data_IF_394285513423
#
_entry.id   IF_394285513423
#
_cell.length_a   1.000
_cell.length_b   1.000
_cell.length_c   1.000
_cell.angle_alpha   90.00
_cell.angle_beta   90.00
_cell.angle_gamma   90.00
#
_symmetry.space_group_name_H-M   'P 1'
#
loop_
_entity.id
_entity.type
_entity.pdbx_description
1 polymer ?
#
# COMPACT_ATOMS: atom_id res chain seq x y z
N UNK A 1 9.13 22.31 29.56
CA UNK A 1 8.08 22.71 28.48
C UNK A 1 8.04 21.56 27.63
N UNK A 2 6.83 21.05 27.71
CA UNK A 2 6.05 19.96 27.10
C UNK A 2 5.61 20.56 25.51
N UNK A 3 6.39 20.75 24.44
CA UNK A 3 5.64 20.34 23.45
C UNK A 3 4.98 19.52 22.94
N UNK A 4 3.52 20.35 22.98
CA UNK A 4 2.44 19.22 22.46
C UNK A 4 2.38 18.84 21.37
N UNK A 5 2.37 17.99 20.75
CA UNK A 5 2.36 17.42 19.35
C UNK A 5 1.42 18.72 18.66
N UNK A 6 1.40 18.77 17.85
CA UNK A 6 0.61 20.01 16.80
C UNK A 6 -0.59 18.75 16.10
N UNK A 7 -2.02 18.85 16.76
CA UNK A 7 -2.30 18.02 15.66
C UNK A 7 -2.87 18.49 14.41
N UNK A 8 -3.05 17.87 13.70
CA UNK A 8 -3.03 18.06 12.41
C UNK A 8 -4.50 17.94 11.88
N UNK A 9 -5.13 18.90 12.76
CA UNK A 9 -6.75 19.15 12.99
C UNK A 9 -7.21 19.96 11.49
N UNK A 10 -6.42 20.85 10.81
CA UNK A 10 -6.73 20.69 8.91
C UNK A 10 -6.63 20.23 7.85
N UNK A 11 -5.66 18.62 8.30
CA UNK A 11 -5.45 17.84 7.21
C UNK A 11 -6.76 17.97 6.25
N UNK A 12 -7.23 18.36 5.30
CA UNK A 12 -8.02 17.55 4.44
C UNK A 12 -7.83 16.72 3.39
N UNK A 13 -8.86 15.68 3.41
CA UNK A 13 -8.38 14.51 2.73
C UNK A 13 -8.33 14.78 1.25
N UNK A 14 -7.29 14.65 0.71
CA UNK A 14 -7.04 14.96 -1.09
C UNK A 14 -7.90 13.70 -1.90
N UNK A 15 -8.47 12.41 -1.12
CA UNK A 15 -9.53 11.74 -1.97
C UNK A 15 -10.81 11.66 -1.71
N UNK A 16 -11.72 11.33 -3.01
CA UNK A 16 -13.20 11.65 -3.01
C UNK A 16 -13.23 10.14 -3.80
N UNK A 17 -14.08 9.08 -3.11
CA UNK A 17 -14.46 8.15 -3.32
C UNK A 17 -15.44 8.38 -4.40
N UNK A 18 -15.43 7.25 -5.41
CA UNK A 18 -15.92 7.59 -7.04
C UNK A 18 -16.93 6.01 -7.42
N UNK A 19 -16.64 4.71 -7.04
CA UNK A 19 -17.55 3.42 -7.23
C UNK A 19 -16.65 2.72 -6.17
N UNK A 20 -17.38 1.16 -6.49
CA UNK A 20 -16.89 0.29 -6.14
C UNK A 20 -17.35 -1.61 -6.35
N UNK A 21 -16.74 -2.00 -6.67
CA UNK A 21 -17.05 -3.34 -7.18
C UNK A 21 -17.11 -4.42 -6.39
N UNK A 22 -17.92 -4.96 -6.57
CA UNK A 22 -18.42 -6.10 -5.30
C UNK A 22 -18.02 -7.37 -5.83
N UNK A 23 -17.21 -8.37 -5.01
CA UNK A 23 -16.21 -9.56 -5.30
C UNK A 23 -16.68 -10.78 -4.49
N UNK A 24 -17.81 -10.59 -3.74
CA UNK A 24 -18.49 -11.55 -2.48
C UNK A 24 -18.59 -12.70 -3.55
N UNK A 25 -18.78 -13.01 -4.77
CA UNK A 25 -19.21 -13.59 -5.74
C UNK A 25 -18.07 -15.20 -6.17
N UNK A 26 -17.08 -14.63 -6.18
CA UNK A 26 -15.62 -15.14 -6.21
C UNK A 26 -14.82 -15.30 -4.74
N UNK A 27 -14.43 -14.46 -3.74
CA UNK A 27 -14.01 -14.79 -2.82
C UNK A 27 -14.50 -13.83 -1.70
N UNK A 28 -14.93 -14.74 -0.39
CA UNK A 28 -16.09 -13.99 0.38
C UNK A 28 -14.82 -13.48 1.67
N UNK A 29 -13.70 -14.11 1.77
CA UNK A 29 -12.48 -13.03 2.62
C UNK A 29 -11.10 -12.53 1.84
N UNK A 30 -11.68 -11.56 0.93
CA UNK A 30 -10.44 -11.20 0.62
C UNK A 30 -9.32 -10.63 1.22
N UNK A 31 -8.02 -11.16 0.81
CA UNK A 31 -6.82 -10.40 1.74
C UNK A 31 -6.13 -9.60 0.83
N UNK A 32 -5.61 -9.87 -0.49
CA UNK A 32 -4.70 -8.76 -1.29
C UNK A 32 -5.34 -8.57 -2.59
N UNK A 33 -4.81 -7.85 -3.30
CA UNK A 33 -5.38 -7.45 -4.59
C UNK A 33 -4.07 -6.41 -5.37
N UNK A 34 -4.27 -6.28 -7.11
CA UNK A 34 -3.09 -5.47 -7.68
C UNK A 34 -4.01 -5.28 -9.26
N UNK A 35 -3.29 -4.47 -9.80
CA UNK A 35 -3.58 -4.20 -11.34
C UNK A 35 -2.39 -4.88 -11.92
N UNK A 36 -2.66 -4.79 -13.36
CA UNK A 36 -1.64 -5.09 -14.66
C UNK A 36 -1.30 -3.45 -14.77
N UNK A 37 -0.40 -2.89 -15.77
CA UNK A 37 0.52 -1.82 -15.57
C UNK A 37 -0.63 -0.49 -16.45
N UNK A 38 -1.27 -1.65 -16.96
CA UNK A 38 -2.63 -0.62 -17.84
C UNK A 38 -3.93 -0.42 -17.05
N UNK A 39 -4.01 -1.19 -16.42
CA UNK A 39 -5.54 -1.16 -15.43
C UNK A 39 -6.33 -1.76 -16.22
N UNK A 40 -6.09 -2.62 -17.14
CA UNK A 40 -7.09 -3.07 -17.75
C UNK A 40 -7.44 -4.80 -17.17
N UNK A 41 -6.55 -5.03 -16.25
CA UNK A 41 -6.72 -6.44 -15.87
C UNK A 41 -6.49 -5.99 -13.81
N UNK A 42 -7.64 -6.81 -13.25
CA UNK A 42 -7.08 -6.64 -11.91
C UNK A 42 -6.97 -8.11 -11.19
N UNK A 43 -6.55 -8.66 -10.23
CA UNK A 43 -6.21 -9.90 -9.68
C UNK A 43 -6.54 -9.59 -7.74
N UNK A 44 -6.80 -10.76 -8.21
CA UNK A 44 -7.46 -10.31 -6.40
C UNK A 44 -7.07 -12.04 -5.78
N UNK A 45 -6.46 -12.23 -4.29
CA UNK A 45 -6.64 -13.32 -3.03
C UNK A 45 -6.90 -13.48 -1.90
N UNK A 46 -7.33 -14.40 -1.78
CA UNK A 46 -8.24 -14.68 -0.43
C UNK A 46 -7.98 -16.00 0.41
N UNK A 47 -8.71 -16.31 1.49
CA UNK A 47 -8.53 -17.49 1.90
C UNK A 47 -9.98 -17.86 2.01
N UNK A 48 -10.40 -17.94 0.87
CA UNK A 48 -11.58 -18.89 0.65
C UNK A 48 -11.75 -19.94 -0.29
N UNK A 49 -10.56 -19.45 -1.31
CA UNK A 49 -10.72 -20.37 -2.37
C UNK A 49 -8.83 -20.91 -2.23
N UNK A 50 -8.21 -20.30 -1.95
CA UNK A 50 -7.05 -20.31 -1.77
C UNK A 50 -6.74 -20.47 -3.37
N UNK A 51 -6.63 -19.44 -3.90
CA UNK A 51 -6.63 -18.78 -5.42
C UNK A 51 -6.34 -17.35 -5.81
N UNK A 52 -5.99 -17.26 -6.96
CA UNK A 52 -5.60 -15.93 -7.34
C UNK A 52 -7.07 -16.02 -8.42
N UNK A 53 -7.83 -14.72 -8.37
CA UNK A 53 -8.96 -14.38 -9.24
C UNK A 53 -8.42 -13.39 -10.33
N UNK A 54 -8.64 -13.76 -11.45
CA UNK A 54 -8.88 -12.87 -12.51
C UNK A 54 -9.58 -11.76 -13.15
N UNK A 55 -10.09 -10.87 -12.85
CA UNK A 55 -10.86 -9.55 -13.62
C UNK A 55 -10.50 -8.65 -14.81
N UNK A 56 -10.86 -8.50 -15.71
CA UNK A 56 -10.98 -7.68 -17.21
C UNK A 56 -11.59 -6.32 -16.90
N UNK A 57 -11.12 -5.27 -17.13
CA UNK A 57 -11.68 -3.96 -16.86
C UNK A 57 -11.72 -3.61 -18.48
N UNK A 58 -13.21 -3.22 -18.96
CA UNK A 58 -13.19 -2.64 -20.26
C UNK A 58 -12.66 -1.06 -20.33
N UNK A 59 -12.85 -0.68 -19.19
CA UNK A 59 -11.66 0.60 -18.61
C UNK A 59 -10.59 0.61 -17.99
N UNK A 60 -9.49 0.57 -18.22
CA UNK A 60 -8.80 0.57 -17.91
C UNK A 60 -8.64 1.53 -16.43
N UNK A 61 -8.20 0.72 -14.38
CA UNK A 61 -8.37 1.59 -13.86
C UNK A 61 -9.96 1.88 -13.35
N UNK A 62 -11.14 1.44 -14.02
CA UNK A 62 -12.58 2.10 -13.61
C UNK A 62 -13.06 0.38 -13.26
N UNK A 63 -13.05 0.13 -11.90
CA UNK A 63 -13.65 -0.85 -11.28
C UNK A 63 -15.12 -1.31 -11.38
N UNK A 64 -15.96 -0.55 -12.00
CA UNK A 64 -16.77 -0.52 -12.09
C UNK A 64 -17.39 -1.24 -13.78
N UNK A 65 -15.96 -1.44 -14.34
CA UNK A 65 -16.18 -2.38 -15.55
C UNK A 65 -15.60 -3.80 -15.48
N UNK A 66 -15.24 -3.82 -14.53
CA UNK A 66 -14.48 -5.29 -14.08
C UNK A 66 -15.60 -6.24 -13.87
N UNK A 67 -15.42 -7.47 -14.77
CA UNK A 67 -15.79 -8.65 -14.54
C UNK A 67 -14.76 -10.17 -14.54
N UNK A 68 -15.33 -11.32 -13.71
CA UNK A 68 -14.24 -11.87 -13.64
C UNK A 68 -14.16 -12.77 -15.11
N UNK A 69 -12.86 -13.71 -15.03
CA UNK A 69 -12.23 -14.19 -16.38
C UNK A 69 -11.94 -15.38 -15.88
N UNK A 70 -11.27 -15.57 -14.67
CA UNK A 70 -10.51 -17.13 -14.34
C UNK A 70 -10.02 -17.04 -13.51
N UNK A 71 -9.32 -18.08 -12.53
CA UNK A 71 -8.62 -18.04 -11.43
C UNK A 71 -7.74 -19.12 -11.50
N UNK A 72 -6.88 -19.47 -10.31
CA UNK A 72 -5.55 -20.28 -10.35
C UNK A 72 -5.18 -20.61 -9.38
N UNK A 73 -5.68 -22.22 -8.82
CA UNK A 73 -5.42 -22.44 -6.95
C UNK A 73 -4.00 -22.78 -7.31
N UNK A 74 -3.96 -21.22 -5.60
CA UNK A 74 -2.76 -21.68 -5.75
C UNK A 74 -1.97 -22.80 -4.23
N UNK A 75 -3.54 -23.56 -3.65
CA UNK A 75 -3.37 -23.57 -2.11
C UNK A 75 -2.08 -25.32 -2.21
N UNK A 76 -1.68 -25.36 -3.25
CA UNK A 76 -0.24 -26.25 -3.11
C UNK A 76 0.85 -26.03 -2.57
N UNK A 77 0.95 -24.53 -2.73
CA UNK A 77 1.83 -23.77 -1.70
C UNK A 77 1.33 -22.80 -0.76
N UNK A 78 0.56 -22.39 -0.82
CA UNK A 78 -0.32 -21.64 0.19
C UNK A 78 -1.88 -21.62 0.32
N UNK A 79 -2.51 -22.08 1.33
CA UNK A 79 -3.71 -22.46 2.22
C UNK A 79 -4.21 -21.04 3.32
N UNK A 80 -3.50 -19.77 3.26
CA UNK A 80 -3.88 -18.35 3.78
C UNK A 80 -3.07 -17.43 2.87
N UNK A 81 -2.97 -17.39 1.63
CA UNK A 81 -2.77 -16.45 0.98
C UNK A 81 -2.98 -14.72 1.65
N UNK A 82 -2.03 -13.96 1.49
CA UNK A 82 -2.05 -12.69 2.33
C UNK A 82 -2.49 -11.69 1.17
N UNK A 83 -1.53 -11.70 0.04
CA UNK A 83 -1.13 -10.44 -0.85
C UNK A 83 -0.59 -11.15 -2.16
N UNK A 84 -0.94 -10.23 -3.17
CA UNK A 84 0.30 -10.27 -4.20
C UNK A 84 0.56 -9.70 -5.27
N UNK A 85 1.81 -9.84 -5.58
CA UNK A 85 2.19 -9.22 -6.76
C UNK A 85 2.68 -9.51 -8.37
N UNK A 86 2.89 -8.43 -9.05
CA UNK A 86 3.55 -9.17 -10.50
C UNK A 86 4.90 -8.32 -10.61
N UNK A 87 5.34 -8.86 -11.70
CA UNK A 87 6.78 -8.29 -12.30
C UNK A 87 6.13 -7.17 -13.23
N UNK A 88 7.07 -6.15 -13.56
CA UNK A 88 6.35 -4.98 -13.99
C UNK A 88 6.40 -5.93 -15.73
N UNK A 89 6.36 -6.52 -16.22
CA UNK A 89 6.14 -7.22 -17.99
C UNK A 89 4.97 -8.55 -17.11
N UNK A 90 4.60 -8.88 -16.15
CA UNK A 90 3.38 -9.56 -15.94
C UNK A 90 3.82 -11.26 -15.95
N UNK A 91 4.98 -11.96 -16.45
CA UNK A 91 5.23 -12.44 -16.45
C UNK A 91 5.60 -13.57 -15.51
N UNK A 92 5.83 -12.82 -14.43
CA UNK A 92 6.16 -13.70 -13.13
C UNK A 92 4.91 -13.24 -12.29
N UNK A 93 4.13 -13.82 -11.05
CA UNK A 93 3.22 -13.74 -10.23
C UNK A 93 4.39 -13.93 -9.11
N UNK A 94 3.81 -13.48 -7.79
CA UNK A 94 4.29 -13.80 -6.33
C UNK A 94 2.88 -13.33 -5.28
N UNK A 95 2.97 -14.60 -3.99
CA UNK A 95 2.20 -14.66 -3.52
C UNK A 95 2.78 -14.93 -1.78
N UNK A 96 2.11 -13.83 -0.74
CA UNK A 96 3.15 -13.99 0.06
C UNK A 96 1.23 -14.77 1.05
N UNK A 97 2.16 -15.99 1.96
CA UNK A 97 0.77 -15.74 2.84
C UNK A 97 1.54 -16.38 4.60
N UNK A 98 0.22 -17.11 5.20
CA UNK A 98 0.63 -17.69 6.64
C UNK A 98 1.09 -18.73 7.10
N UNK A 99 0.95 -19.57 6.41
CA UNK A 99 1.43 -21.42 6.68
C UNK A 99 2.78 -21.65 6.05
N UNK A 100 3.31 -20.79 5.61
CA UNK A 100 4.60 -20.89 4.93
C UNK A 100 5.55 -20.24 5.38
N UNK A 101 5.00 -18.90 5.69
CA UNK A 101 5.31 -17.70 6.60
C UNK A 101 6.99 -17.19 5.12
N UNK A 102 6.04 -17.12 3.99
CA UNK A 102 7.28 -16.98 2.63
C UNK A 102 6.23 -16.41 1.21
N UNK A 103 7.32 -16.16 0.44
CA UNK A 103 6.95 -15.37 -0.83
C UNK A 103 6.79 -16.93 -2.10
N UNK A 104 5.86 -17.38 -2.46
CA UNK A 104 5.46 -18.02 -3.72
C UNK A 104 5.69 -17.52 -4.43
N UNK A 105 7.24 -17.70 -5.68
CA UNK A 105 7.54 -17.15 -6.79
C UNK A 105 6.43 -18.13 -8.52
N UNK A 106 5.87 -17.19 -9.29
CA UNK A 106 5.06 -17.92 -10.10
C UNK A 106 5.52 -17.78 -11.33
N UNK A 107 5.83 -18.18 -12.57
CA UNK A 107 5.77 -17.61 -13.80
C UNK A 107 4.71 -18.25 -14.62
N UNK A 108 4.56 -17.10 -15.68
CA UNK A 108 3.44 -16.90 -16.31
C UNK A 108 3.47 -16.82 -17.59
N UNK A 109 3.09 -18.21 -18.35
CA UNK A 109 3.55 -18.01 -20.04
C UNK A 109 2.78 -16.97 -21.32
N UNK A 110 1.84 -16.46 -20.41
CA UNK A 110 1.42 -15.90 -21.61
C UNK A 110 1.42 -14.64 -20.30
N UNK A 111 1.58 -13.07 -20.49
CA UNK A 111 1.45 -11.84 -19.37
C UNK A 111 0.08 -11.56 -18.88
N UNK A 112 0.37 -12.00 -17.38
CA UNK A 112 -0.95 -11.54 -16.82
C UNK A 112 -2.28 -12.38 -17.09
N UNK A 113 -1.98 -13.46 -17.42
CA UNK A 113 -2.98 -14.59 -17.72
C UNK A 113 -2.73 -15.40 -16.35
N UNK A 114 -3.14 -15.46 -15.43
CA UNK A 114 -3.11 -16.52 -14.06
C UNK A 114 -3.53 -18.33 -14.49
N UNK A 115 -4.27 -18.28 -15.59
CA UNK A 115 -4.61 -19.74 -15.98
C UNK A 115 -3.20 -20.53 -16.62
N UNK A 116 -2.16 -19.49 -17.05
CA UNK A 116 -0.60 -20.11 -17.30
C UNK A 116 0.25 -20.32 -16.40
N UNK A 117 -0.15 -19.74 -14.96
CA UNK A 117 0.85 -20.03 -13.96
C UNK A 117 1.29 -21.30 -13.42
N UNK A 118 2.64 -21.30 -13.42
CA UNK A 118 3.66 -22.21 -13.28
C UNK A 118 4.43 -22.25 -11.92
N UNK A 119 4.12 -22.68 -10.83
CA UNK A 119 5.13 -22.41 -9.33
C UNK A 119 6.60 -22.83 -9.45
N UNK A 120 7.72 -21.68 -9.31
CA UNK A 120 9.19 -21.94 -9.72
C UNK A 120 9.43 -22.29 -8.27
N UNK A 121 9.43 -21.03 -7.18
CA UNK A 121 10.42 -21.12 -6.08
C UNK A 121 9.71 -20.66 -4.80
N UNK A 122 10.26 -20.21 -3.78
CA UNK A 122 9.78 -19.54 -2.71
C UNK A 122 10.81 -19.25 -1.53
N UNK A 123 11.03 -18.12 -0.84
CA UNK A 123 11.42 -17.60 -0.04
C UNK A 123 10.90 -18.02 1.19
N UNK A 124 11.48 -18.30 2.82
CA UNK A 124 11.04 -18.31 3.23
C UNK A 124 11.64 -16.76 4.81
N UNK A 125 10.52 -16.14 4.76
CA UNK A 125 10.51 -14.80 5.57
C UNK A 125 10.24 -14.93 6.94
N UNK A 126 9.94 -15.82 7.41
CA UNK A 126 9.41 -16.60 9.35
C UNK A 126 10.97 -15.96 10.21
N UNK A 127 11.74 -15.70 9.47
CA UNK A 127 13.36 -15.29 10.66
C UNK A 127 12.38 -13.76 10.80
N UNK A 128 12.14 -12.83 9.96
CA UNK A 128 11.72 -11.60 10.01
C UNK A 128 10.22 -11.03 10.00
N UNK A 129 9.49 -11.91 10.06
CA UNK A 129 7.71 -11.78 9.72
C UNK A 129 7.02 -13.11 10.13
N UNK A 130 6.27 -13.99 11.28
CA UNK A 130 5.91 -15.09 11.39
C UNK A 130 4.90 -14.38 10.77
N UNK A 131 3.93 -13.66 10.72
CA UNK A 131 2.57 -13.23 10.19
C UNK A 131 1.90 -12.13 9.13
N UNK A 132 3.08 -12.43 8.13
CA UNK A 132 2.84 -11.40 6.83
C UNK A 132 1.63 -11.37 6.45
N UNK A 133 1.18 -9.81 5.77
CA UNK A 133 0.32 -9.37 4.95
C UNK A 133 0.23 -8.62 4.16
N UNK A 134 1.37 -7.67 3.65
CA UNK A 134 1.44 -7.12 2.26
C UNK A 134 2.84 -7.75 2.15
N UNK A 135 2.71 -7.64 0.13
CA UNK A 135 3.97 -7.16 -0.62
C UNK A 135 3.81 -6.12 -1.39
N UNK A 136 5.14 -5.90 -1.22
CA UNK A 136 5.64 -4.93 -2.68
C UNK A 136 6.57 -5.28 -3.40
N UNK A 137 6.89 -4.45 -4.87
CA UNK A 137 8.22 -4.85 -5.25
C UNK A 137 8.75 -3.33 -5.77
N UNK A 138 10.03 -3.14 -5.85
CA UNK A 138 10.00 -1.67 -6.36
C UNK A 138 10.14 -2.15 -7.74
N UNK A 139 10.32 -1.20 -8.49
CA UNK A 139 10.24 -1.12 -10.78
C UNK A 139 10.70 -2.32 -10.95
N UNK A 140 12.28 -2.43 -10.50
CA UNK A 140 13.21 -3.39 -11.49
C UNK A 140 13.10 -4.76 -10.66
N UNK A 141 12.02 -5.14 -9.54
CA UNK A 141 12.23 -5.74 -8.56
C UNK A 141 13.52 -6.67 -7.88
N UNK A 142 14.21 -5.33 -7.63
CA UNK A 142 15.58 -5.59 -6.93
C UNK A 142 15.77 -5.46 -6.19
N UNK A 143 14.63 -5.01 -4.88
CA UNK A 143 14.06 -5.09 -3.75
C UNK A 143 12.40 -5.16 -3.64
N UNK A 144 12.54 -6.13 -2.60
CA UNK A 144 11.27 -6.61 -1.88
C UNK A 144 10.71 -6.15 -0.89
N UNK A 145 9.31 -5.96 -0.56
CA UNK A 145 8.87 -5.33 0.99
C UNK A 145 7.84 -5.94 1.13
N UNK A 146 7.77 -6.30 2.53
CA UNK A 146 6.42 -7.80 3.64
C UNK A 146 6.70 -6.47 4.57
N UNK A 147 5.43 -6.24 4.88
CA UNK A 147 4.36 -5.72 6.15
C UNK A 147 4.07 -6.98 6.66
N UNK A 148 3.79 -6.95 8.32
CA UNK A 148 3.25 -8.11 8.85
C UNK A 148 2.97 -7.37 10.21
N UNK A 149 2.10 -8.05 10.87
CA UNK A 149 1.66 -8.22 12.15
C UNK A 149 2.69 -8.91 13.45
N UNK A 150 3.60 -9.44 12.98
CA UNK A 150 4.93 -10.08 13.71
C UNK A 150 5.43 -9.01 14.32
N UNK A 151 5.93 -8.30 13.49
CA UNK A 151 6.77 -6.94 14.08
C UNK A 151 5.88 -5.76 14.45
N UNK A 152 4.93 -5.49 13.87
CA UNK A 152 4.46 -4.04 13.62
C UNK A 152 4.89 -3.56 12.50
N UNK A 153 5.65 -3.92 10.91
CA UNK A 153 6.39 -3.38 10.40
C UNK A 153 6.72 -3.55 8.77
N UNK A 154 7.44 -3.02 8.27
CA UNK A 154 7.70 -2.84 7.06
C UNK A 154 9.22 -3.42 6.50
N UNK A 155 9.25 -5.03 6.57
CA UNK A 155 10.77 -5.41 5.71
C UNK A 155 11.24 -5.17 5.01
N UNK A 156 12.50 -4.70 4.75
CA UNK A 156 12.62 -4.67 3.49
C UNK A 156 13.96 -5.73 3.10
N UNK A 157 13.97 -6.25 1.58
CA UNK A 157 14.80 -7.28 1.57
C UNK A 157 15.62 -6.68 -0.07
N UNK A 158 16.65 -7.34 -0.35
CA UNK A 158 17.26 -7.03 -1.32
C UNK A 158 17.32 -8.29 -2.35
N UNK A 159 17.50 -8.21 -3.74
CA UNK A 159 17.51 -9.32 -4.55
C UNK A 159 18.25 -8.90 -5.77
N UNK A 160 19.24 -10.43 -5.21
CA UNK A 160 20.44 -10.23 -6.62
C UNK A 160 20.17 -10.23 -8.17
N UNK A 161 19.00 -11.16 -8.05
CA UNK A 161 18.34 -11.02 -9.70
C UNK A 161 17.01 -10.64 -9.29
N UNK A 162 16.48 -9.18 -10.23
CA UNK A 162 15.09 -8.93 -9.84
C UNK A 162 13.91 -9.65 -10.46
N UNK A 163 13.47 -9.63 -9.19
CA UNK A 163 11.75 -10.77 -9.04
C UNK A 163 12.60 -12.20 -9.79
N UNK A 164 13.26 -12.75 -8.64
CA UNK A 164 14.08 -13.84 -8.65
C UNK A 164 14.12 -13.89 -6.62
N UNK A 165 12.85 -14.68 -5.80
CA UNK A 165 12.96 -14.39 -4.75
C UNK A 165 13.75 -15.55 -4.34
N UNK A 166 14.61 -16.25 -4.26
CA UNK A 166 15.69 -17.49 -4.05
C UNK A 166 16.65 -16.43 -3.85
N UNK A 167 16.88 -15.49 -4.62
CA UNK A 167 18.03 -14.29 -4.34
C UNK A 167 18.19 -13.24 -3.30
N UNK A 168 16.85 -13.00 -2.65
CA UNK A 168 16.85 -12.15 -1.31
C UNK A 168 16.99 -12.51 -0.53
N UNK A 169 17.87 -11.53 0.36
CA UNK A 169 18.33 -11.30 1.49
C UNK A 169 17.56 -9.88 2.33
N UNK A 170 17.71 -10.10 3.41
CA UNK A 170 17.45 -8.76 4.56
C UNK A 170 18.06 -7.90 4.24
N UNK A 171 17.53 -6.63 4.47
CA UNK A 171 18.18 -5.26 4.77
C UNK A 171 17.96 -4.55 6.16
N UNK A 172 16.57 -4.35 5.88
CA UNK A 172 16.35 -3.30 7.03
C UNK A 172 15.15 -3.54 7.26
N UNK A 173 14.25 -2.98 8.64
CA UNK A 173 12.48 -2.99 8.75
C UNK A 173 12.51 -1.40 9.47
N UNK A 174 11.15 -0.90 9.02
CA UNK A 174 10.43 0.58 9.57
C UNK A 174 9.14 -0.09 10.46
N UNK A 175 9.53 0.28 11.97
CA UNK A 175 8.41 0.26 12.87
C UNK A 175 6.86 0.86 12.21
N UNK A 176 6.06 0.29 11.89
CA UNK A 176 5.19 1.54 11.54
C UNK A 176 4.23 1.34 13.11
N UNK A 177 4.11 0.69 14.22
CA UNK A 177 3.50 0.60 15.27
C UNK A 177 2.67 1.70 15.97
N UNK A 178 3.30 3.00 15.35
CA UNK A 178 2.82 4.13 16.04
C UNK A 178 1.81 4.29 15.44
N UNK A 179 1.30 4.10 14.01
CA UNK A 179 0.31 4.43 13.06
C UNK A 179 -0.77 3.22 13.69
N UNK A 180 -0.30 1.70 13.02
CA UNK A 180 -1.12 0.75 12.71
C UNK A 180 -0.43 -0.17 13.55
N UNK A 181 -0.92 -1.17 15.05
CA UNK A 181 -0.46 -2.26 15.14
C UNK A 181 -1.42 -3.26 14.59
N UNK A 182 -1.76 -3.24 13.49
CA UNK A 182 -2.41 -4.67 12.91
C UNK A 182 -2.04 -3.71 11.27
N UNK A 183 -0.88 -3.57 10.65
CA UNK A 183 -1.10 -3.31 9.13
C UNK A 183 -1.30 -4.46 8.71
N UNK A 184 -2.03 -4.67 7.22
CA UNK A 184 -2.58 -5.22 6.04
C UNK A 184 -1.64 -4.77 5.05
N UNK A 185 -2.05 -4.43 4.32
CA UNK A 185 -1.34 -4.04 3.17
C UNK A 185 -0.12 -2.87 2.57
N UNK A 186 0.55 -2.61 1.44
CA UNK A 186 1.47 -1.59 1.67
C UNK A 186 1.51 -1.62 0.06
N UNK A 187 2.10 -0.25 -0.40
CA UNK A 187 2.23 0.02 -1.70
C UNK A 187 3.11 1.43 -2.09
N UNK A 188 3.99 1.49 -2.30
CA UNK A 188 4.70 2.75 -2.86
C UNK A 188 4.16 3.58 -4.13
N UNK A 189 4.52 4.84 -4.39
CA UNK A 189 4.60 5.55 -5.41
C UNK A 189 5.56 5.02 -6.36
N UNK A 190 5.32 5.72 -7.80
CA UNK A 190 6.10 5.26 -8.48
C UNK A 190 7.66 5.24 -8.63
N UNK A 191 8.68 6.29 -7.86
CA UNK A 191 9.82 6.30 -7.82
C UNK A 191 10.62 5.94 -6.07
N UNK A 192 9.04 5.39 -5.44
CA UNK A 192 9.58 4.98 -3.78
C UNK A 192 9.48 5.82 -2.80
N UNK A 193 9.72 7.39 -3.07
CA UNK A 193 9.99 8.31 -2.15
C UNK A 193 8.55 8.43 -1.25
N UNK A 194 7.29 7.88 -1.72
CA UNK A 194 6.17 8.04 -0.84
C UNK A 194 6.01 6.11 -0.90
N UNK A 195 5.34 5.95 0.78
CA UNK A 195 5.47 4.10 1.30
C UNK A 195 3.97 4.47 1.43
N UNK A 196 2.97 3.78 1.76
CA UNK A 196 1.50 3.64 1.84
C UNK A 196 1.44 2.46 3.04
N UNK A 197 0.48 2.47 3.87
CA UNK A 197 0.21 1.36 4.68
C UNK A 197 -0.87 1.37 5.18
N UNK A 198 -2.18 0.31 4.86
CA UNK A 198 -3.29 0.30 5.44
C UNK A 198 -3.44 -0.85 6.36
N UNK A 199 -4.05 -0.02 7.37
CA UNK A 199 -4.06 -1.19 8.74
C UNK A 199 -5.63 -1.18 9.38
N UNK A 200 -5.81 -2.02 10.15
CA UNK A 200 -7.01 -2.55 10.80
C UNK A 200 -7.39 -1.96 12.16
N UNK A 201 -6.47 -0.73 12.42
CA UNK A 201 -6.34 -0.17 14.31
C UNK A 201 -7.02 0.97 13.62
N UNK A 202 -6.95 1.80 12.87
CA UNK A 202 -7.45 3.18 12.58
C UNK A 202 -8.59 3.25 11.06
N UNK A 203 -8.98 1.75 10.47
CA UNK A 203 -9.55 1.83 9.41
C UNK A 203 -8.66 2.75 8.59
N UNK A 204 -7.75 3.34 7.98
CA UNK A 204 -6.83 4.25 7.75
C UNK A 204 -5.75 3.67 6.37
N UNK A 205 -5.33 4.63 5.41
CA UNK A 205 -3.99 4.39 5.35
C UNK A 205 -3.41 5.22 5.43
N UNK A 206 -1.86 5.06 6.16
CA UNK A 206 -1.04 5.91 6.56
C UNK A 206 0.29 5.93 5.39
N UNK A 207 0.48 7.61 5.08
CA UNK A 207 1.45 8.13 4.09
C UNK A 207 3.20 8.28 4.97
N UNK A 208 3.47 7.74 3.86
CA UNK A 208 5.24 8.06 4.83
C UNK A 208 5.91 8.41 3.76
N UNK A 209 6.21 9.72 4.10
CA UNK A 209 7.75 10.29 2.97
C UNK A 209 9.06 9.65 3.10
N UNK A 210 9.98 9.13 2.06
CA UNK A 210 11.23 8.28 2.25
C UNK A 210 11.93 9.71 1.71
N UNK A 211 13.32 9.72 2.12
CA UNK A 211 14.35 10.06 2.00
C UNK A 211 15.31 10.00 0.76
N UNK A 212 14.83 8.82 0.54
CA UNK A 212 15.73 7.44 -0.25
C UNK A 212 14.36 7.11 -0.95
N UNK A 213 14.53 6.64 -2.35
CA UNK A 213 13.47 5.93 -2.42
C UNK A 213 13.34 4.43 -2.58
N UNK A 214 12.71 4.18 -1.95
CA UNK A 214 12.37 2.61 -1.93
C UNK A 214 13.72 1.57 -0.37
N UNK A 215 13.93 2.87 -0.12
CA UNK A 215 14.76 2.54 1.81
C UNK A 215 13.73 3.19 2.65
N UNK A 216 13.51 2.23 3.41
CA UNK A 216 12.60 2.00 4.96
C UNK A 216 12.96 2.82 5.64
N UNK A 217 14.26 2.60 6.33
CA UNK A 217 14.78 3.18 7.01
C UNK A 217 14.54 4.41 7.19
N UNK A 218 14.29 5.08 6.06
CA UNK A 218 14.45 6.25 5.85
C UNK A 218 13.35 7.12 5.91
N UNK A 219 11.74 6.62 6.30
CA UNK A 219 10.53 6.33 6.27
C UNK A 219 9.84 7.68 7.61
N UNK A 220 9.21 8.38 7.12
CA UNK A 220 8.69 9.39 7.87
C UNK A 220 7.74 9.65 8.17
N UNK A 221 6.42 9.52 9.08
CA UNK A 221 4.99 9.68 8.82
C UNK A 221 4.29 11.10 8.52
N UNK A 222 3.56 11.20 7.73
CA UNK A 222 2.48 12.21 6.64
C UNK A 222 1.53 12.44 7.95
N UNK A 223 0.72 11.46 7.60
CA UNK A 223 -0.47 11.46 7.95
C UNK A 223 -1.53 10.59 7.33
N UNK A 224 -2.79 10.22 7.85
CA UNK A 224 -3.20 9.64 7.06
C UNK A 224 -4.90 9.54 6.75
N UNK A 225 -5.38 8.87 5.80
CA UNK A 225 -6.35 8.70 4.72
C UNK A 225 -7.94 7.94 5.46
N UNK A 226 -8.66 8.47 6.30
CA UNK A 226 -10.05 7.68 6.98
C UNK A 226 -10.57 6.86 5.59
N UNK A 227 -10.48 5.69 5.82
CA UNK A 227 -11.57 5.03 4.94
C UNK A 227 -12.44 4.07 5.67
N UNK A 228 -13.02 4.17 6.88
CA UNK A 228 -13.66 3.16 7.69
C UNK A 228 -15.28 3.75 6.73
N UNK A 229 -15.56 5.06 6.63
CA UNK A 229 -17.27 5.30 5.85
C UNK A 229 -16.90 3.82 4.54
N UNK A 230 -16.20 3.46 3.66
CA UNK A 230 -16.11 2.75 2.75
C UNK A 230 -16.09 1.36 3.14
N UNK A 231 -15.17 1.14 4.19
CA UNK A 231 -14.92 -0.21 5.41
C UNK A 231 -13.95 0.01 6.17
N UNK A 232 -14.99 -1.20 7.23
CA UNK A 232 -14.14 -0.82 8.90
C UNK A 232 -12.99 -2.35 8.90
N UNK A 233 -12.87 -2.85 7.59
CA UNK A 233 -11.73 -3.30 7.96
C UNK A 233 -10.89 -3.60 6.45
N UNK A 234 -9.84 -2.59 5.85
CA UNK A 234 -9.42 -2.39 4.97
C UNK A 234 -8.35 -3.30 5.24
N UNK A 235 -7.76 -3.97 3.57
CA UNK A 235 -6.83 -5.08 3.81
C UNK A 235 -5.45 -4.81 2.78
N UNK A 236 -6.07 -4.03 1.63
CA UNK A 236 -4.89 -4.19 0.76
C UNK A 236 -4.98 -2.34 -0.14
N UNK A 237 -4.09 -2.03 -0.65
CA UNK A 237 -4.15 -0.62 -1.24
C UNK A 237 -3.36 -0.54 -2.70
N UNK A 238 -3.61 -0.34 -4.11
CA UNK A 238 -3.00 -0.07 -4.81
C UNK A 238 -3.42 1.39 -5.34
N UNK A 239 -2.53 2.23 -6.18
CA UNK A 239 -2.58 3.21 -7.33
C UNK A 239 -2.60 2.78 -8.80
N UNK A 240 -3.28 3.19 -9.52
CA UNK A 240 -3.12 3.57 -11.30
C UNK A 240 -1.34 4.27 -11.01
N UNK A 241 -1.14 4.09 -12.51
CA UNK A 241 0.27 4.52 -12.91
C UNK A 241 0.67 5.95 -12.76
N UNK A 242 0.20 6.65 -12.89
CA UNK A 242 0.05 8.51 -12.79
C UNK A 242 -0.43 8.89 -11.10
N UNK A 243 -1.04 7.91 -9.83
CA UNK A 243 -1.07 8.04 -9.03
C UNK A 243 -2.33 9.27 -8.50
N UNK A 244 -3.06 9.30 -9.95
CA UNK A 244 -4.28 10.13 -9.48
C UNK A 244 -5.45 9.44 -8.98
N UNK A 245 -5.34 7.90 -9.00
CA UNK A 245 -6.63 6.87 -8.65
C UNK A 245 -5.62 6.36 -7.56
N UNK A 246 -6.69 5.99 -6.19
CA UNK A 246 -6.40 4.87 -5.11
C UNK A 246 -7.66 4.23 -4.78
N UNK A 247 -6.83 2.96 -4.90
CA UNK A 247 -8.14 1.72 -4.88
C UNK A 247 -7.60 1.16 -3.45
N UNK A 248 -8.62 0.70 -2.55
CA UNK A 248 -8.54 -0.15 -1.48
C UNK A 248 -9.52 -1.27 -1.23
N UNK A 249 -9.51 -2.57 -1.02
CA UNK A 249 -9.88 -3.31 -0.70
C UNK A 249 -10.41 -3.76 0.28
N UNK A 250 -11.62 -3.84 0.77
CA UNK A 250 -12.28 -4.45 2.19
C UNK A 250 -12.77 -5.45 2.24
N UNK A 251 -12.58 -6.45 3.36
CA UNK A 251 -13.05 -7.38 3.45
C UNK A 251 -15.14 -7.19 4.55
N UNK A 252 -15.04 -6.11 5.05
CA UNK A 252 -16.48 -6.12 5.22
C UNK A 252 -17.47 -5.95 4.11
N UNK A 253 -17.15 -5.34 3.23
CA UNK A 253 -18.35 -4.91 2.14
C UNK A 253 -17.38 -5.88 1.06
N UNK A 254 -16.54 -6.47 1.01
CA UNK A 254 -16.13 -7.33 -0.14
C UNK A 254 -15.91 -6.80 -1.29
N UNK A 255 -15.05 -5.66 -1.17
CA UNK A 255 -15.38 -4.74 -2.35
C UNK A 255 -13.90 -4.13 -2.76
N UNK A 256 -13.87 -3.79 -4.28
CA UNK A 256 -12.81 -2.72 -4.36
C UNK A 256 -13.14 -1.56 -4.31
N UNK A 257 -13.04 -0.62 -3.49
CA UNK A 257 -13.53 0.19 -3.73
C UNK A 257 -12.63 1.29 -4.44
N UNK A 258 -12.95 2.96 -5.41
CA UNK A 258 -12.08 3.99 -6.18
C UNK A 258 -12.50 4.98 -5.34
N UNK A 259 -11.35 5.77 -5.60
CA UNK A 259 -11.28 6.76 -5.27
C UNK A 259 -10.66 7.87 -6.47
N UNK A 260 -10.64 9.01 -6.26
CA UNK A 260 -9.82 9.96 -7.04
C UNK A 260 -9.21 10.77 -5.96
N UNK A 261 -7.67 11.34 -6.35
CA UNK A 261 -6.61 12.09 -5.68
C UNK A 261 -6.77 13.51 -7.10
N UNK A 262 -6.80 14.63 -5.78
CA UNK A 262 -7.09 15.74 -5.72
C UNK A 262 -5.45 16.68 -6.53
N UNK A 263 -4.25 15.68 -5.65
CA UNK A 263 -3.07 15.65 -5.68
C UNK A 263 -2.65 14.36 -5.91
N UNK A 264 -1.51 13.55 -7.07
CA UNK A 264 -1.37 12.36 -7.91
C UNK A 264 -0.20 12.04 -6.44
N UNK A 265 -0.19 10.43 -5.33
CA UNK A 265 -0.11 10.10 -5.05
C UNK A 265 0.26 11.17 -3.55
N UNK A 266 -1.10 11.56 -2.99
CA UNK A 266 -0.84 12.48 -1.86
C UNK A 266 -2.60 12.02 -1.07
N UNK A 267 -2.46 11.54 -0.17
CA UNK A 267 -3.80 11.23 0.32
C UNK A 267 -4.19 12.40 1.55
N UNK A 268 -3.58 13.56 1.88
CA UNK A 268 -3.84 14.66 2.24
C UNK A 268 -3.14 15.93 1.62
N UNK A 269 -4.44 16.49 1.70
CA UNK A 269 -3.87 18.04 1.05
C UNK A 269 -3.08 18.74 2.24
N UNK A 270 -1.87 19.01 2.60
CA UNK A 270 -1.29 19.97 3.33
C UNK A 270 -1.98 21.30 2.90
N UNK A 271 -2.23 22.34 4.07
CA UNK A 271 -3.35 23.73 3.25
C UNK A 271 -1.61 24.19 3.02
N UNK A 272 -1.71 24.69 1.95
CA UNK A 272 -0.29 26.03 1.54
C UNK A 272 -0.40 27.22 2.28
N UNK A 273 -1.44 27.49 3.18
CA UNK A 273 -1.71 28.18 4.02
C UNK A 273 -0.83 27.84 4.97
N UNK A 274 0.16 26.79 5.64
CA UNK A 274 1.22 26.83 6.90
C UNK A 274 2.50 26.53 6.02
N UNK A 275 2.67 26.03 4.91
CA UNK A 275 3.68 26.30 4.37
C UNK A 275 4.66 27.40 4.04
N UNK A 276 3.68 28.29 3.88
CA UNK A 276 3.42 30.01 4.39
C UNK A 276 3.25 30.65 5.33
N UNK A 277 4.29 30.59 6.77
CA UNK A 277 4.44 31.16 7.76
C UNK A 277 5.61 32.26 7.36
N UNK A 278 5.54 32.85 5.76
CA UNK A 278 6.50 33.98 6.07
C UNK A 278 6.71 34.24 7.23
N UNK A 279 7.34 34.69 8.30
CA UNK A 279 7.45 35.45 9.02
C UNK A 279 7.15 36.97 8.62
N UNK A 280 6.43 37.25 8.92
CA UNK A 280 5.98 38.60 7.87
C UNK A 280 6.71 39.83 8.96
N UNK A 281 7.96 39.89 8.53
CA UNK A 281 9.01 40.83 9.13
C UNK A 281 8.35 42.35 8.15
N UNK A 282 7.35 42.78 7.98
CA UNK A 282 7.19 43.96 7.76
C UNK A 282 6.42 44.72 8.80
N UNK A 283 5.97 43.66 9.63
CA UNK A 283 5.50 44.55 11.01
C UNK A 283 6.20 44.50 12.29
N UNK A 284 7.02 45.54 11.29
CA UNK A 284 8.14 45.91 12.76
C UNK A 284 7.53 47.33 12.94
N UNK A 285 5.88 47.13 12.73
CA UNK A 285 5.24 48.49 13.56
C UNK A 285 4.79 48.61 14.63
N UNK A 286 5.54 49.49 15.69
CA UNK A 286 5.40 50.02 17.08
C UNK A 286 6.03 48.51 18.31
N UNK A 287 7.14 48.05 18.23
CA UNK A 287 7.88 48.71 19.73
C UNK A 287 7.06 50.31 20.02
N UNK A 288 6.64 50.32 20.90
CA UNK A 288 6.26 51.70 21.82
C UNK A 288 7.14 51.88 22.90
N UNK A 289 7.93 52.62 22.38
CA UNK A 289 9.46 52.95 23.40
C UNK A 289 8.63 54.30 24.18
N UNK A 290 7.74 53.91 25.10
CA UNK A 290 7.42 54.62 25.36
C UNK A 290 7.79 54.45 27.03
N UNK A 291 9.25 54.93 27.38
CA UNK A 291 10.40 54.98 28.49
C UNK A 291 9.64 56.52 29.44
N UNK A 292 8.55 56.58 29.58
CA UNK A 292 8.74 57.50 31.16
C UNK A 292 9.46 57.63 31.71
N UNK A 293 10.33 58.64 31.48
CA UNK A 293 11.76 58.75 32.58
C UNK A 293 11.09 59.76 33.35
N UNK A 294 10.48 59.73 34.43
CA UNK A 294 10.19 60.63 35.56
C UNK A 294 11.74 60.98 36.52
N UNK A 295 12.06 62.79 36.09
CA UNK A 295 12.97 63.17 36.82
C UNK A 295 12.32 63.50 38.63
#
# INVERSE_FOLDING_TARGET
>A
MTVSDGDNANAVSAATYVDAFDISSQEFNPQGFTFSNDGTKMFLTGNNGDDVNEYTLTTGFDVSTASFVDSFDISSQELGPRDLAFSADGTKMFVVGVLGDDVNEYTLSTAFDVSTSSFVDSFDISSQENSPTGLAFNNDGTKMFIAGNGGDDVNEYTLTTGFDVSTASFVDSFDVSSQDTAPNGLTFNSDGTKMYVVGNQGNDINEYDLTLGFDVSTASFVGALDVSSQDSAPKAISFNHDGTKLFVLGTTNKSVFEYTLTTPFSLINVDAEHSGDVIDTSNTSSYDTDVDVET
#
